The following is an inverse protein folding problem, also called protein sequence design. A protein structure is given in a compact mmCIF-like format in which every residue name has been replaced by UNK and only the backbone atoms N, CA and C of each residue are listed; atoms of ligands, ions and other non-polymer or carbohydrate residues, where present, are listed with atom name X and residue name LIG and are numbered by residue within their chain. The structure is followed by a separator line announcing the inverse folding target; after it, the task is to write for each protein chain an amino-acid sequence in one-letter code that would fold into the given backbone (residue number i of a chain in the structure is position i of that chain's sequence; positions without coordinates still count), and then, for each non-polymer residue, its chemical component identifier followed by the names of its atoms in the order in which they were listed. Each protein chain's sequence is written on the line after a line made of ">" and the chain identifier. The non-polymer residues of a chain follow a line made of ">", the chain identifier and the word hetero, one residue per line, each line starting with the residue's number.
data_IF_645026343211
#
_entry.id   IF_645026343211
#
_cell.length_a   1.000
_cell.length_b   1.000
_cell.length_c   1.000
_cell.angle_alpha   90.00
_cell.angle_beta   90.00
_cell.angle_gamma   90.00
#
_symmetry.space_group_name_H-M   'P 1'
#
loop_
_entity.id
_entity.type
_entity.pdbx_description
1 polymer ?
#
# COMPACT_ATOMS: atom_id res chain seq x y z
N UNK A 1 22.06 11.66 -20.48
CA UNK A 1 21.62 12.52 -20.65
C UNK A 1 20.40 12.64 -21.68
N UNK A 2 19.53 13.20 -21.79
CA UNK A 2 18.70 12.79 -22.66
C UNK A 2 18.42 14.54 -23.58
N UNK A 3 19.76 13.72 -24.59
CA UNK A 3 20.23 15.13 -25.51
C UNK A 3 19.25 14.51 -27.05
N UNK A 4 17.92 15.59 -27.70
CA UNK A 4 17.52 15.20 -28.68
C UNK A 4 18.60 16.71 -29.43
N UNK A 5 18.92 16.01 -30.83
CA UNK A 5 19.40 16.96 -31.31
C UNK A 5 18.83 18.10 -32.13
N UNK A 6 19.78 19.19 -31.68
CA UNK A 6 19.06 20.74 -31.79
C UNK A 6 18.16 21.11 -30.86
N UNK A 7 17.73 20.84 -30.30
CA UNK A 7 17.03 20.86 -28.64
C UNK A 7 17.87 21.67 -27.28
N UNK A 8 16.92 22.45 -26.79
CA UNK A 8 17.67 22.64 -25.63
C UNK A 8 17.67 21.06 -24.34
N UNK A 9 18.85 21.20 -23.19
CA UNK A 9 18.77 19.77 -22.63
C UNK A 9 17.69 20.14 -21.99
N UNK A 10 16.79 18.66 -21.72
CA UNK A 10 15.90 18.55 -20.51
C UNK A 10 16.79 18.76 -18.99
N UNK A 11 16.34 19.56 -18.30
CA UNK A 11 17.10 19.67 -16.74
C UNK A 11 16.06 19.30 -15.95
N UNK A 12 17.38 18.88 -15.06
CA UNK A 12 16.83 17.60 -13.63
C UNK A 12 17.49 18.46 -12.68
N UNK A 13 17.40 19.39 -12.20
CA UNK A 13 17.52 20.19 -11.29
C UNK A 13 16.70 19.77 -10.10
N UNK A 14 17.11 19.85 -8.97
CA UNK A 14 15.82 19.55 -7.43
C UNK A 14 14.64 20.42 -7.24
N UNK A 15 13.77 19.09 -7.65
CA UNK A 15 12.55 19.77 -7.24
C UNK A 15 11.36 19.85 -8.59
N UNK A 16 10.66 20.66 -8.95
CA UNK A 16 9.77 19.96 -10.26
C UNK A 16 10.38 21.08 -11.95
N UNK A 17 10.34 19.99 -12.56
CA UNK A 17 11.35 20.95 -13.73
C UNK A 17 10.39 20.61 -15.15
N UNK A 18 9.38 21.70 -15.42
CA UNK A 18 9.11 21.42 -16.65
C UNK A 18 9.78 22.01 -17.75
N UNK A 19 9.54 21.38 -18.99
CA UNK A 19 10.00 21.38 -20.37
C UNK A 19 9.47 22.55 -21.21
N UNK A 20 10.32 23.85 -21.71
CA UNK A 20 9.56 24.79 -22.42
C UNK A 20 8.14 23.97 -22.98
N UNK A 21 6.82 25.07 -23.17
CA UNK A 21 5.65 24.55 -23.90
C UNK A 21 6.69 25.19 -25.51
N UNK A 22 5.32 23.66 -26.24
CA UNK A 22 5.68 24.34 -28.12
C UNK A 22 4.56 24.03 -28.15
N UNK A 23 4.85 24.62 -29.73
CA UNK A 23 3.03 25.19 -30.27
C UNK A 23 2.90 24.18 -31.66
N UNK A 24 2.79 23.26 -31.29
CA UNK A 24 2.26 22.09 -31.81
C UNK A 24 0.66 22.04 -32.64
N UNK A 25 0.98 21.43 -34.08
CA UNK A 25 -0.40 21.84 -34.87
C UNK A 25 -1.85 21.82 -34.27
N UNK A 26 -1.80 20.89 -33.34
CA UNK A 26 -2.98 21.06 -32.19
C UNK A 26 -2.89 21.79 -31.22
N UNK A 27 -2.10 22.51 -31.05
CA UNK A 27 -1.77 23.42 -29.81
C UNK A 27 -0.78 23.20 -28.95
N UNK A 28 -0.90 24.65 -28.28
CA UNK A 28 0.38 24.52 -27.05
C UNK A 28 0.47 23.24 -26.10
N UNK A 29 1.45 22.39 -25.76
CA UNK A 29 1.66 21.64 -25.02
C UNK A 29 2.84 21.88 -24.20
N UNK A 30 2.98 20.91 -22.97
CA UNK A 30 4.04 20.66 -22.20
C UNK A 30 4.71 19.21 -22.40
N UNK A 31 6.00 19.17 -23.58
CA UNK A 31 6.69 17.60 -23.57
C UNK A 31 6.15 16.86 -22.44
N UNK A 32 7.18 17.41 -21.46
CA UNK A 32 6.96 16.76 -19.92
C UNK A 32 7.42 17.49 -18.82
N UNK A 33 7.14 17.16 -17.61
CA UNK A 33 7.63 17.30 -16.26
C UNK A 33 8.78 16.19 -15.59
N UNK A 34 9.73 17.05 -15.35
CA UNK A 34 10.94 15.91 -14.30
C UNK A 34 10.90 16.38 -13.22
N UNK A 35 10.47 15.39 -11.99
CA UNK A 35 9.94 15.61 -10.69
C UNK A 35 11.60 14.80 -10.02
N UNK A 36 12.34 15.33 -9.05
CA UNK A 36 13.74 14.85 -8.51
C UNK A 36 13.53 14.98 -7.00
N UNK A 37 13.21 14.36 -6.46
CA UNK A 37 13.11 14.00 -5.06
C UNK A 37 14.31 13.83 -4.56
N UNK A 38 14.80 14.22 -3.06
CA UNK A 38 15.94 13.65 -2.54
C UNK A 38 15.63 13.55 -1.00
N UNK A 39 15.75 12.29 -0.93
CA UNK A 39 15.21 11.35 0.57
C UNK A 39 15.94 11.86 1.75
N UNK A 40 17.64 12.38 1.51
CA UNK A 40 18.42 12.70 2.49
C UNK A 40 17.90 13.48 3.57
N UNK A 41 16.62 14.03 3.91
CA UNK A 41 15.90 14.86 4.83
C UNK A 41 14.84 14.79 5.16
N UNK A 42 14.17 13.15 4.97
CA UNK A 42 13.08 12.55 4.88
C UNK A 42 13.11 12.63 6.15
N UNK A 43 12.11 12.66 7.61
CA UNK A 43 11.43 12.20 9.07
C UNK A 43 13.18 13.51 10.43
N UNK A 44 13.38 14.29 9.98
CA UNK A 44 14.05 15.14 10.76
C UNK A 44 12.92 16.26 11.22
N UNK A 45 13.48 16.26 12.39
CA UNK A 45 12.28 17.43 13.27
C UNK A 45 12.11 18.76 12.57
N UNK A 46 13.04 19.37 11.67
CA UNK A 46 12.82 20.26 10.81
C UNK A 46 12.22 20.49 9.60
N UNK A 47 11.41 18.77 9.60
CA UNK A 47 11.09 18.95 7.46
C UNK A 47 9.55 17.75 8.49
N UNK A 48 8.35 17.65 9.27
CA UNK A 48 7.65 16.35 9.06
C UNK A 48 6.88 16.34 7.66
N UNK A 49 6.87 16.75 6.95
CA UNK A 49 6.62 16.82 5.29
C UNK A 49 7.70 16.12 4.94
N UNK A 50 7.76 14.80 3.47
CA UNK A 50 8.02 14.85 3.14
C UNK A 50 7.82 13.96 1.98
N UNK A 51 8.45 14.02 0.25
CA UNK A 51 8.02 13.11 -0.08
C UNK A 51 7.77 11.51 -0.16
N UNK A 52 6.34 11.25 -0.48
CA UNK A 52 6.27 9.25 -0.35
C UNK A 52 6.72 8.84 -1.36
N UNK A 53 7.78 7.63 -1.71
CA UNK A 53 7.90 7.03 -2.73
C UNK A 53 7.08 6.29 -2.17
N UNK A 54 5.54 5.39 -2.68
CA UNK A 54 5.20 4.32 -2.61
C UNK A 54 5.42 3.32 -3.80
N UNK A 55 6.62 2.91 -4.18
CA UNK A 55 6.64 2.28 -5.79
C UNK A 55 6.13 1.16 -5.78
N UNK A 56 5.72 0.56 -4.46
CA UNK A 56 5.18 -0.71 -5.01
C UNK A 56 3.99 -1.06 -4.86
N UNK A 57 2.74 0.26 -4.25
CA UNK A 57 1.30 0.46 -4.97
C UNK A 57 1.39 1.66 -6.06
N UNK A 58 2.26 1.82 -6.60
CA UNK A 58 2.63 2.69 -7.62
C UNK A 58 1.46 4.12 -7.02
N UNK A 59 2.02 4.42 -6.12
CA UNK A 59 1.86 5.55 -5.55
C UNK A 59 3.10 6.93 -5.23
N UNK A 60 2.59 8.37 -5.51
CA UNK A 60 3.68 8.90 -4.99
C UNK A 60 3.05 10.30 -4.69
N UNK A 61 3.12 10.53 -3.26
CA UNK A 61 2.75 12.13 -2.78
C UNK A 61 3.93 12.79 -2.64
N UNK A 62 3.95 13.75 -3.21
CA UNK A 62 4.72 14.73 -3.66
C UNK A 62 4.27 15.79 -3.05
N UNK A 63 5.19 16.81 -2.21
CA UNK A 63 5.37 18.20 -1.86
C UNK A 63 5.66 19.13 -2.84
N UNK A 64 4.96 20.54 -3.02
CA UNK A 64 4.62 21.59 -4.10
C UNK A 64 6.41 22.49 -3.61
N UNK A 65 6.83 23.11 -4.12
CA UNK A 65 7.52 23.84 -4.06
C UNK A 65 7.57 25.25 -3.43
N UNK A 66 6.59 26.11 -2.74
CA UNK A 66 6.20 26.60 -1.87
C UNK A 66 6.93 26.30 -0.38
N UNK A 67 7.16 27.70 0.08
CA UNK A 67 8.45 27.47 1.34
C UNK A 67 7.75 28.87 2.07
N UNK A 68 8.29 28.59 3.38
CA UNK A 68 7.96 29.47 4.62
C UNK A 68 8.93 30.78 4.18
N UNK A 69 8.38 32.41 3.82
CA UNK A 69 8.98 33.80 3.91
C UNK A 69 9.11 33.81 2.47
N UNK A 70 8.09 33.26 1.53
CA UNK A 70 7.47 33.54 -0.18
C UNK A 70 6.51 34.60 0.17
N UNK A 71 6.76 35.40 -0.48
CA UNK A 71 5.09 36.78 -0.47
C UNK A 71 4.57 36.14 -1.55
N UNK A 72 4.62 35.36 -2.20
CA UNK A 72 3.98 34.49 -3.25
C UNK A 72 2.47 34.07 -3.27
N UNK A 73 1.20 34.00 -3.61
CA UNK A 73 0.58 33.51 -3.91
C UNK A 73 0.73 31.64 -3.92
N UNK A 74 -0.08 30.94 -3.20
CA UNK A 74 0.06 29.51 -2.96
C UNK A 74 -0.08 28.91 -4.44
N UNK A 75 0.71 28.19 -5.11
CA UNK A 75 -0.19 27.61 -6.46
C UNK A 75 0.97 28.66 -7.38
N UNK A 76 1.39 29.79 -7.00
CA UNK A 76 1.83 30.83 -7.65
C UNK A 76 3.68 30.76 -8.42
N UNK A 77 4.49 29.65 -7.44
CA UNK A 77 5.36 29.36 -7.81
C UNK A 77 5.95 28.59 -8.96
N UNK A 78 7.02 28.84 -9.82
CA UNK A 78 7.22 28.14 -11.04
C UNK A 78 6.56 26.62 -10.79
N UNK A 79 7.37 26.11 -9.78
CA UNK A 79 6.81 24.45 -9.83
C UNK A 79 5.57 23.57 -9.77
N UNK A 80 4.82 24.63 -8.45
CA UNK A 80 3.16 24.46 -8.65
C UNK A 80 2.30 24.84 -9.00
N UNK A 81 2.79 25.67 -10.38
CA UNK A 81 1.90 26.62 -11.41
C UNK A 81 2.11 25.63 -12.26
N UNK A 82 3.54 25.11 -12.37
CA UNK A 82 3.84 23.56 -13.69
C UNK A 82 2.66 22.32 -13.38
N UNK A 83 2.97 22.16 -12.19
CA UNK A 83 1.90 20.78 -11.64
C UNK A 83 0.34 21.24 -11.65
N UNK A 84 -0.02 22.37 -11.32
CA UNK A 84 -1.22 22.79 -11.36
C UNK A 84 -1.72 22.25 -12.79
N UNK A 85 -0.79 23.43 -13.79
CA UNK A 85 -1.41 22.93 -15.44
C UNK A 85 -1.29 21.62 -16.10
N UNK A 86 0.05 21.08 -15.05
CA UNK A 86 -0.65 19.54 -15.11
C UNK A 86 -1.54 18.70 -14.90
N UNK A 87 -2.22 18.41 -13.27
CA UNK A 87 -3.15 18.64 -13.20
C UNK A 87 -4.38 18.74 -13.51
N UNK A 88 -4.53 19.74 -14.41
CA UNK A 88 -6.13 20.47 -14.98
C UNK A 88 -6.30 19.47 -16.50
N UNK A 89 -4.64 19.03 -17.31
CA UNK A 89 -4.64 18.46 -18.31
C UNK A 89 -5.16 16.97 -17.58
N UNK A 90 -4.15 16.15 -16.48
CA UNK A 90 -4.56 14.71 -16.47
C UNK A 90 -6.48 14.77 -16.06
N UNK A 91 -6.87 15.98 -15.51
CA UNK A 91 -8.42 15.86 -14.99
C UNK A 91 -9.44 15.68 -16.50
N UNK A 92 -8.61 15.73 -17.60
CA UNK A 92 -9.47 15.96 -19.18
C UNK A 92 -10.30 14.95 -19.23
N UNK A 93 -11.54 15.50 -19.75
CA UNK A 93 -12.99 14.56 -20.00
C UNK A 93 -12.83 14.05 -21.41
N UNK A 94 -12.25 14.46 -22.28
CA UNK A 94 -11.73 13.78 -23.24
C UNK A 94 -11.13 12.70 -23.43
N UNK A 95 -10.58 11.70 -24.69
CA UNK A 95 -9.23 11.55 -25.19
C UNK A 95 -8.18 12.55 -25.43
N UNK A 96 -8.75 13.20 -26.45
CA UNK A 96 -7.92 14.34 -27.25
C UNK A 96 -7.40 15.41 -26.32
N UNK A 97 -8.39 15.97 -25.40
CA UNK A 97 -7.45 16.35 -23.89
C UNK A 97 -6.42 15.44 -23.33
N UNK A 98 -7.09 14.26 -22.97
CA UNK A 98 -5.61 13.85 -22.42
C UNK A 98 -4.67 13.67 -23.38
N UNK A 99 -4.85 13.18 -24.37
CA UNK A 99 -3.48 13.59 -25.57
C UNK A 99 -2.69 14.28 -25.07
N UNK A 100 -3.00 15.78 -25.24
CA UNK A 100 -2.36 17.18 -24.48
C UNK A 100 -1.93 17.00 -23.32
N UNK A 101 -1.96 16.23 -22.52
CA UNK A 101 -1.70 15.69 -21.18
C UNK A 101 -0.12 15.97 -21.35
N UNK A 102 0.57 16.29 -19.92
CA UNK A 102 1.82 16.40 -19.81
C UNK A 102 2.25 15.23 -18.86
N UNK A 103 3.08 14.62 -19.63
CA UNK A 103 4.03 13.15 -18.64
C UNK A 103 4.57 13.88 -17.25
N UNK A 104 4.70 13.15 -16.35
CA UNK A 104 5.74 13.64 -15.29
C UNK A 104 6.42 12.11 -15.50
N UNK A 105 7.83 12.47 -15.68
CA UNK A 105 9.04 11.43 -15.00
C UNK A 105 9.27 11.92 -14.23
N UNK A 106 9.34 10.42 -12.95
CA UNK A 106 9.92 10.73 -11.52
C UNK A 106 11.27 10.39 -11.55
N UNK A 107 12.37 10.81 -10.50
CA UNK A 107 13.06 10.39 -10.29
C UNK A 107 13.71 11.19 -8.86
N UNK A 108 14.93 9.90 -8.17
CA UNK A 108 14.77 10.25 -6.76
C UNK A 108 16.52 9.85 -7.09
N UNK A 109 17.32 11.13 -6.30
CA UNK A 109 18.69 10.89 -5.63
C UNK A 109 19.11 9.58 -5.06
N UNK A 110 19.77 8.88 -5.70
CA UNK A 110 20.53 7.75 -4.79
C UNK A 110 21.77 7.96 -4.76
N UNK A 111 22.44 7.01 -3.75
CA UNK A 111 23.79 6.37 -3.68
C UNK A 111 24.16 5.68 -4.38
N UNK A 112 25.21 5.76 -5.11
CA UNK A 112 26.13 4.55 -5.60
C UNK A 112 27.59 4.17 -5.89
N UNK A 113 28.25 3.59 -5.35
CA UNK A 113 29.40 3.36 -5.30
C UNK A 113 30.02 4.15 -3.67
N UNK A 114 29.47 4.17 -2.98
CA UNK A 114 29.73 5.28 -2.20
C UNK A 114 29.49 6.69 -2.12
N UNK A 115 29.16 7.12 -3.10
CA UNK A 115 29.01 8.58 -3.80
C UNK A 115 27.67 8.41 -3.11
N UNK A 116 27.25 9.54 -2.25
CA UNK A 116 25.76 9.91 -2.15
C UNK A 116 25.29 10.78 -2.99
N UNK A 117 25.89 11.61 -3.93
CA UNK A 117 25.69 12.81 -5.03
C UNK A 117 26.24 12.51 -6.20
N UNK A 118 25.21 13.13 -7.09
CA UNK A 118 25.49 13.06 -8.89
C UNK A 118 24.87 11.88 -9.25
N UNK A 119 24.00 10.95 -8.76
CA UNK A 119 23.17 9.86 -9.58
C UNK A 119 22.21 9.86 -9.26
N UNK A 120 20.78 9.58 -9.68
CA UNK A 120 19.40 9.57 -9.79
C UNK A 120 18.88 8.51 -10.71
N UNK A 121 17.43 7.93 -9.48
CA UNK A 121 17.05 6.52 -10.38
C UNK A 121 15.68 6.88 -10.61
N UNK A 122 15.26 6.72 -12.53
CA UNK A 122 14.01 6.43 -12.96
C UNK A 122 12.71 6.08 -11.26
N UNK A 123 12.11 6.41 -11.30
CA UNK A 123 11.11 5.92 -10.52
C UNK A 123 9.35 5.85 -11.38
N UNK A 124 9.54 6.25 -12.40
CA UNK A 124 8.34 5.51 -13.40
C UNK A 124 7.35 6.95 -14.03
N UNK A 125 6.78 6.74 -14.53
CA UNK A 125 5.24 7.70 -15.40
C UNK A 125 4.83 7.67 -14.54
N UNK A 126 4.69 9.26 -14.43
CA UNK A 126 3.10 9.46 -13.56
C UNK A 126 2.01 10.32 -13.87
N UNK A 127 0.61 9.87 -13.63
CA UNK A 127 -0.15 10.87 -13.82
C UNK A 127 -0.55 11.54 -12.49
N UNK A 128 -0.97 12.68 -12.29
CA UNK A 128 -1.64 13.30 -11.01
C UNK A 128 -3.41 13.04 -10.94
N UNK A 129 -3.45 11.88 -10.10
CA UNK A 129 -4.91 11.65 -9.45
C UNK A 129 -5.58 12.68 -8.87
N UNK A 130 -4.65 13.53 -7.82
CA UNK A 130 -5.19 14.41 -6.72
C UNK A 130 -4.38 15.14 -6.51
N UNK A 131 -4.99 16.83 -6.23
CA UNK A 131 -4.00 17.59 -5.56
C UNK A 131 -4.45 18.28 -4.77
N UNK A 132 -4.05 18.36 -3.03
CA UNK A 132 -4.66 19.27 -2.20
C UNK A 132 -4.34 20.40 -1.81
N UNK A 133 -4.50 21.44 -0.85
CA UNK A 133 -3.69 22.05 -0.33
C UNK A 133 -3.65 22.04 1.17
N UNK A 134 -2.36 22.63 1.55
CA UNK A 134 -1.98 21.70 3.28
C UNK A 134 -1.25 23.71 3.54
N UNK A 135 -1.33 23.36 4.95
CA UNK A 135 -0.96 24.03 6.26
C UNK A 135 0.21 23.45 6.35
N UNK A 136 1.96 23.94 6.02
CA UNK A 136 2.76 23.32 6.92
C UNK A 136 3.70 24.28 7.37
N UNK A 137 4.33 23.57 8.60
CA UNK A 137 5.32 24.38 9.33
C UNK A 137 6.48 25.03 8.85
N UNK A 138 7.35 25.96 9.00
CA UNK A 138 8.40 25.83 8.33
C UNK A 138 9.47 26.39 9.08
N UNK A 139 10.73 26.46 9.15
CA UNK A 139 11.50 27.32 9.58
C UNK A 139 11.99 27.06 11.12
N UNK A 140 12.94 27.05 12.08
CA UNK A 140 13.21 27.58 13.68
C UNK A 140 12.26 28.29 14.13
N UNK A 141 11.89 28.71 13.38
CA UNK A 141 10.51 29.68 14.10
C UNK A 141 9.20 29.30 13.74
N UNK A 142 8.82 28.28 13.84
CA UNK A 142 7.73 27.96 13.60
C UNK A 142 6.80 28.72 12.56
N UNK A 143 6.81 29.37 11.53
CA UNK A 143 6.17 30.07 10.69
C UNK A 143 4.95 29.05 9.66
N UNK A 144 4.31 29.19 9.87
CA UNK A 144 2.70 28.76 9.17
C UNK A 144 3.19 28.83 7.48
N UNK A 145 2.99 28.07 6.28
CA UNK A 145 2.51 28.67 4.95
C UNK A 145 1.89 27.62 4.38
N UNK A 146 1.52 27.86 3.28
CA UNK A 146 0.15 26.99 2.67
C UNK A 146 1.18 26.62 1.52
N UNK A 147 0.90 25.71 0.89
CA UNK A 147 1.57 24.75 -0.05
C UNK A 147 0.57 23.27 -0.46
N UNK A 148 1.01 22.86 -1.90
CA UNK A 148 0.06 21.98 -2.60
C UNK A 148 1.11 20.64 -2.11
N UNK A 149 -0.15 19.44 -2.38
CA UNK A 149 0.43 18.10 -2.32
C UNK A 149 -0.09 17.53 -3.55
N UNK A 150 0.67 16.54 -4.33
CA UNK A 150 0.01 15.93 -5.33
C UNK A 150 0.03 14.65 -5.00
N UNK A 151 -0.72 13.82 -5.28
CA UNK A 151 -0.84 12.38 -5.45
C UNK A 151 -0.92 12.18 -6.66
N UNK A 152 0.30 11.01 -6.89
CA UNK A 152 0.74 11.12 -8.72
C UNK A 152 0.62 8.87 -8.39
N UNK A 153 -0.41 9.13 -9.16
CA UNK A 153 0.19 7.50 -9.64
C UNK A 153 1.06 6.72 -10.49
N UNK A 154 1.49 6.43 -10.42
CA UNK A 154 2.48 5.80 -10.93
C UNK A 154 2.00 4.49 -12.10
N UNK A 155 2.10 4.40 -13.72
CA UNK A 155 1.54 4.10 -14.01
C UNK A 155 2.34 1.96 -14.44
N UNK A 156 1.82 0.93 -14.18
CA UNK A 156 2.34 0.12 -14.56
C UNK A 156 3.49 -0.04 -16.32
N UNK A 157 4.80 -0.07 -16.42
CA UNK A 157 5.48 -0.26 -17.22
C UNK A 157 6.27 -1.47 -17.36
N UNK A 158 5.37 -2.19 -16.97
CA UNK A 158 6.06 -3.86 -16.98
C UNK A 158 6.39 -4.73 -18.42
N UNK A 159 4.90 -4.20 -19.14
CA UNK A 159 5.35 -4.34 -20.57
C UNK A 159 6.33 -3.83 -21.23
N UNK A 160 6.78 -2.32 -20.73
CA UNK A 160 8.01 -1.71 -21.80
C UNK A 160 9.40 -2.06 -20.99
N UNK A 161 9.61 -3.31 -20.00
CA UNK A 161 10.53 -3.27 -19.05
C UNK A 161 10.76 -2.24 -18.21
N UNK A 162 9.98 -1.96 -17.34
CA UNK A 162 9.96 -0.66 -16.77
C UNK A 162 10.60 0.98 -17.32
N UNK A 163 10.63 1.00 -18.57
CA UNK A 163 11.17 1.75 -19.33
C UNK A 163 10.34 2.55 -20.18
N UNK A 164 10.89 4.27 -20.20
CA UNK A 164 9.81 5.29 -21.08
C UNK A 164 11.10 5.22 -22.10
N UNK A 165 10.22 5.24 -23.32
CA UNK A 165 11.28 5.44 -24.67
C UNK A 165 11.48 6.87 -25.18
N UNK A 166 12.41 7.30 -24.76
CA UNK A 166 12.81 8.54 -25.04
C UNK A 166 12.16 8.97 -26.35
N UNK A 167 12.19 8.92 -27.49
CA UNK A 167 11.40 9.05 -28.67
C UNK A 167 10.01 9.57 -28.46
N UNK A 168 9.08 8.98 -27.27
CA UNK A 168 8.27 9.52 -27.20
C UNK A 168 8.17 11.39 -27.18
N UNK A 169 9.12 11.34 -25.89
CA UNK A 169 9.24 12.35 -25.41
C UNK A 169 10.06 13.77 -26.29
N UNK A 170 10.77 13.24 -27.50
CA UNK A 170 10.97 13.44 -28.82
C UNK A 170 10.06 14.24 -29.57
N UNK A 171 9.40 13.61 -29.76
CA UNK A 171 7.77 13.39 -30.51
C UNK A 171 7.18 14.92 -29.89
N UNK A 172 7.07 14.59 -28.81
CA UNK A 172 6.03 15.51 -27.97
C UNK A 172 6.81 16.99 -27.77
N UNK A 173 7.88 17.30 -28.31
CA UNK A 173 8.88 18.05 -28.47
C UNK A 173 8.93 18.79 -30.10
N UNK A 174 8.72 17.85 -31.06
CA UNK A 174 8.57 18.50 -32.19
C UNK A 174 7.20 19.23 -32.36
N UNK A 175 7.66 20.23 -33.26
CA UNK A 175 6.06 21.08 -33.41
C UNK A 175 5.56 20.81 -34.16
N UNK A 176 5.84 19.64 -35.12
CA UNK A 176 5.28 19.23 -36.74
C UNK A 176 4.83 17.93 -36.21
N UNK A 177 4.64 17.32 -35.06
CA UNK A 177 3.90 16.13 -34.89
C UNK A 177 2.82 16.75 -33.85
N UNK A 178 1.49 16.21 -34.04
CA UNK A 178 0.61 16.26 -33.43
C UNK A 178 -0.02 15.47 -32.18
N UNK A 179 -0.53 15.85 -30.86
CA UNK A 179 -1.09 15.00 -29.95
C UNK A 179 -1.17 13.61 -30.45
N UNK A 180 -1.87 13.10 -31.10
CA UNK A 180 -2.19 11.86 -31.67
C UNK A 180 -1.33 11.25 -32.21
N UNK A 181 -0.39 11.31 -32.86
CA UNK A 181 0.77 11.01 -33.49
C UNK A 181 1.86 10.31 -32.31
N UNK A 182 2.38 11.50 -31.51
CA UNK A 182 3.14 11.51 -30.00
C UNK A 182 2.92 10.57 -29.15
N UNK A 183 1.26 10.20 -28.87
CA UNK A 183 0.85 9.01 -27.91
C UNK A 183 1.14 8.06 -28.31
N UNK A 184 1.23 7.60 -30.03
CA UNK A 184 1.55 6.21 -30.22
C UNK A 184 2.95 5.46 -29.84
N UNK A 185 3.57 6.50 -29.76
CA UNK A 185 4.95 6.41 -28.96
C UNK A 185 4.70 5.90 -27.15
N UNK A 186 3.76 6.47 -26.74
CA UNK A 186 3.75 6.22 -25.66
C UNK A 186 3.80 5.17 -25.13
N UNK A 187 4.60 4.74 -23.61
CA UNK A 187 3.76 3.52 -22.90
C UNK A 187 2.12 3.17 -23.03
N UNK A 188 2.45 1.61 -23.30
CA UNK A 188 0.99 1.21 -23.29
C UNK A 188 0.23 1.59 -22.07
N UNK A 189 0.02 1.97 -20.86
CA UNK A 189 -0.54 2.01 -19.63
C UNK A 189 -0.66 3.38 -20.05
N UNK A 190 0.40 4.50 -20.57
CA UNK A 190 -0.14 5.86 -20.85
C UNK A 190 -1.50 6.20 -22.03
N UNK A 191 -1.56 4.95 -23.16
CA UNK A 191 -2.15 5.18 -24.39
C UNK A 191 -3.75 4.76 -23.62
N UNK A 192 -3.87 3.47 -23.03
CA UNK A 192 -4.81 3.24 -22.13
C UNK A 192 -5.31 4.49 -21.13
N UNK A 193 -4.45 5.15 -20.56
CA UNK A 193 -4.98 6.24 -20.04
C UNK A 193 -5.35 7.32 -20.54
N UNK A 194 -4.59 7.53 -21.70
CA UNK A 194 -5.66 8.56 -23.10
C UNK A 194 -7.04 8.36 -23.11
N UNK A 195 -6.99 6.45 -24.03
CA UNK A 195 -8.51 6.67 -23.66
C UNK A 195 -9.35 6.39 -22.90
N UNK A 196 -9.34 6.30 -21.68
CA UNK A 196 -9.96 5.66 -20.64
C UNK A 196 -10.28 6.91 -19.73
N UNK A 197 -9.01 7.74 -19.34
CA UNK A 197 -9.04 8.65 -18.25
C UNK A 197 -9.02 7.95 -16.44
N UNK A 198 -9.08 8.89 -16.12
CA UNK A 198 -8.89 8.41 -14.43
C UNK A 198 -9.75 7.27 -13.91
N UNK A 199 -11.04 6.86 -14.51
CA UNK A 199 -11.32 5.27 -13.78
C UNK A 199 -10.42 4.10 -14.05
N UNK A 200 -9.38 4.32 -15.67
CA UNK A 200 -9.13 3.52 -15.59
C UNK A 200 -7.34 3.59 -14.79
N UNK A 201 -6.77 4.57 -14.12
CA UNK A 201 -5.77 4.00 -13.06
C UNK A 201 -5.99 3.25 -12.26
N UNK A 202 -6.76 2.40 -11.42
CA UNK A 202 -6.69 1.85 -10.87
C UNK A 202 -5.96 0.35 -11.01
N UNK A 203 -5.89 -0.43 -12.79
CA UNK A 203 -5.88 -1.03 -13.44
C UNK A 203 -4.91 -1.22 -14.21
N UNK A 204 -4.19 0.43 -14.27
CA UNK A 204 -2.77 0.89 -15.02
C UNK A 204 -1.68 1.28 -14.11
N UNK A 205 -2.07 1.22 -12.90
CA UNK A 205 -0.85 1.92 -12.08
C UNK A 205 -0.22 0.38 -11.77
N UNK A 206 0.70 0.56 -11.69
CA UNK A 206 2.11 0.03 -11.18
C UNK A 206 2.04 -0.73 -9.55
N UNK A 207 1.77 -1.98 -9.79
CA UNK A 207 1.71 -2.93 -8.37
C UNK A 207 3.05 -4.17 -8.83
N UNK A 208 3.61 -3.99 -7.66
CA UNK A 208 4.74 -5.00 -7.57
C UNK A 208 4.02 -5.86 -6.55
N UNK A 209 3.40 -7.23 -6.78
CA UNK A 209 3.09 -7.95 -6.64
C UNK A 209 3.92 -8.53 -5.20
N UNK A 210 5.27 -8.68 -5.41
CA UNK A 210 6.44 -8.70 -4.05
C UNK A 210 6.50 -8.43 -3.11
N UNK A 211 5.74 -7.02 -3.11
CA UNK A 211 6.05 -6.25 -1.85
C UNK A 211 5.23 -6.21 -0.25
N UNK A 212 3.99 -7.35 -1.01
CA UNK A 212 3.20 -7.78 0.03
C UNK A 212 3.28 -9.72 0.28
N UNK A 213 4.20 -10.32 -0.64
CA UNK A 213 4.33 -11.40 -0.11
C UNK A 213 6.10 -11.30 0.67
N UNK A 214 5.54 -12.18 1.97
CA UNK A 214 6.68 -11.52 3.19
C UNK A 214 7.47 -13.18 2.85
N UNK A 215 8.81 -13.54 2.94
CA UNK A 215 9.77 -14.11 2.65
C UNK A 215 8.97 -15.32 3.89
N UNK A 216 9.12 -16.68 3.75
CA UNK A 216 9.01 -17.77 4.80
C UNK A 216 10.18 -17.27 5.93
N UNK A 217 11.15 -17.52 5.78
CA UNK A 217 12.05 -16.97 6.87
C UNK A 217 11.73 -15.72 7.53
N UNK A 218 11.11 -14.70 6.94
CA UNK A 218 10.42 -13.91 7.74
C UNK A 218 8.93 -13.89 8.54
N UNK A 219 8.78 -14.69 8.49
CA UNK A 219 6.95 -15.40 8.97
C UNK A 219 7.30 -15.95 10.15
N UNK A 220 8.48 -16.57 10.40
CA UNK A 220 9.01 -16.98 11.50
C UNK A 220 9.92 -16.29 12.88
N UNK A 221 10.08 -16.75 13.92
CA UNK A 221 10.77 -16.16 14.55
C UNK A 221 12.47 -17.33 14.48
N UNK A 222 13.42 -16.19 14.35
CA UNK A 222 14.59 -16.49 13.91
C UNK A 222 15.12 -17.87 14.98
N UNK A 223 15.61 -19.14 14.36
CA UNK A 223 15.79 -20.20 15.12
C UNK A 223 16.40 -20.04 16.37
N UNK A 224 16.54 -20.41 18.04
CA UNK A 224 17.38 -20.15 19.10
C UNK A 224 16.60 -18.89 19.29
N UNK A 225 16.21 -18.08 18.94
CA UNK A 225 15.57 -16.82 19.91
C UNK A 225 14.64 -17.11 20.76
N UNK A 226 14.35 -16.17 21.78
CA UNK A 226 13.39 -16.29 22.86
C UNK A 226 11.93 -16.62 22.18
N UNK A 227 11.80 -15.73 20.91
CA UNK A 227 10.53 -16.02 20.25
C UNK A 227 10.33 -17.19 19.57
N UNK A 228 11.43 -17.93 18.81
CA UNK A 228 11.33 -19.52 18.71
C UNK A 228 10.82 -20.38 19.57
N UNK A 229 11.26 -20.11 20.71
CA UNK A 229 11.42 -21.00 22.22
C UNK A 229 9.91 -20.70 22.51
N UNK A 230 9.22 -19.88 22.47
CA UNK A 230 8.08 -19.19 22.64
C UNK A 230 6.74 -19.68 21.73
N UNK A 231 7.39 -19.66 20.41
CA UNK A 231 6.51 -20.77 19.13
C UNK A 231 6.31 -21.95 19.61
N UNK A 232 7.66 -22.48 20.12
CA UNK A 232 7.90 -24.29 20.19
C UNK A 232 6.68 -24.48 21.44
N UNK A 233 6.88 -23.63 22.66
CA UNK A 233 5.66 -23.81 23.32
C UNK A 233 4.51 -23.41 23.17
N UNK A 234 4.28 -22.66 22.41
CA UNK A 234 2.72 -22.63 22.05
C UNK A 234 2.56 -23.64 20.87
N UNK A 235 3.41 -24.44 20.47
CA UNK A 235 2.85 -25.18 19.04
C UNK A 235 2.66 -26.81 20.53
N UNK A 236 3.97 -26.83 21.32
CA UNK A 236 3.68 -28.38 22.39
C UNK A 236 2.71 -28.28 23.06
N UNK A 237 2.13 -26.76 23.36
CA UNK A 237 0.65 -26.69 24.39
C UNK A 237 -0.15 -27.09 24.08
N UNK A 238 -0.24 -26.92 22.12
CA UNK A 238 -1.85 -27.05 21.67
C UNK A 238 -2.05 -28.23 21.14
N UNK A 239 -0.52 -28.95 20.59
CA UNK A 239 -0.56 -29.80 19.68
C UNK A 239 -1.96 -31.24 20.26
N UNK A 240 -2.06 -31.49 19.73
CA UNK A 240 -3.42 -32.88 19.77
C UNK A 240 -4.48 -31.89 20.85
N UNK A 241 -4.73 -30.46 20.99
CA UNK A 241 -5.52 -29.73 21.58
C UNK A 241 -6.21 -28.37 20.49
N UNK A 242 -6.56 -28.94 19.56
CA UNK A 242 -7.21 -28.20 18.19
C UNK A 242 -8.28 -27.17 18.78
N UNK A 243 -9.18 -26.94 19.79
CA UNK A 243 -9.91 -26.18 20.21
C UNK A 243 -9.25 -25.25 20.94
N UNK A 244 -8.65 -25.38 21.97
CA UNK A 244 -7.87 -24.60 22.56
C UNK A 244 -7.08 -23.80 22.23
N UNK A 245 -6.25 -24.19 20.66
CA UNK A 245 -5.93 -23.08 19.94
C UNK A 245 -6.49 -22.26 19.16
N UNK A 246 -8.13 -23.03 18.56
CA UNK A 246 -9.02 -22.23 18.76
C UNK A 246 -9.26 -20.93 19.28
N UNK A 247 -9.14 -20.75 20.32
CA UNK A 247 -9.62 -19.57 21.32
C UNK A 247 -8.98 -19.04 21.44
N UNK A 248 -7.31 -19.52 21.18
CA UNK A 248 -6.26 -18.55 21.41
C UNK A 248 -6.12 -18.19 19.96
N UNK A 249 -6.41 -18.34 19.00
CA UNK A 249 -6.32 -18.09 17.78
C UNK A 249 -7.63 -16.85 17.79
N UNK A 250 -8.34 -16.94 18.25
CA UNK A 250 -9.58 -15.54 18.34
C UNK A 250 -9.27 -14.44 19.15
N UNK A 251 -8.74 -14.84 20.29
CA UNK A 251 -8.00 -13.28 21.33
C UNK A 251 -6.76 -12.59 20.47
N UNK A 252 -6.08 -13.40 19.78
CA UNK A 252 -4.70 -12.54 19.16
C UNK A 252 -5.85 -12.13 17.65
N UNK A 253 -6.57 -13.11 17.30
CA UNK A 253 -7.35 -12.12 15.58
C UNK A 253 -8.09 -10.76 15.90
N UNK A 254 -8.78 -10.92 17.46
CA UNK A 254 -9.14 -9.90 18.30
C UNK A 254 -8.44 -8.66 18.50
N UNK A 255 -7.33 -8.64 18.97
CA UNK A 255 -5.96 -7.85 19.49
C UNK A 255 -5.82 -7.51 17.85
N UNK A 256 -5.12 -7.96 17.01
CA UNK A 256 -4.58 -7.37 15.85
C UNK A 256 -5.51 -6.75 15.43
N UNK A 257 -7.21 -6.74 15.17
CA UNK A 257 -8.03 -6.03 14.53
C UNK A 257 -8.03 -4.67 15.16
N UNK A 258 -8.22 -4.72 16.42
CA UNK A 258 -8.16 -3.81 17.33
C UNK A 258 -7.32 -2.75 17.37
N UNK A 259 -6.39 -3.50 16.96
CA UNK A 259 -4.87 -2.38 17.16
C UNK A 259 -4.33 -1.87 15.94
N UNK A 260 -5.66 -1.98 14.85
CA UNK A 260 -5.95 -0.92 13.53
C UNK A 260 -6.70 -0.25 13.27
N UNK A 261 -6.92 0.51 15.32
CA UNK A 261 -8.31 1.53 15.61
C UNK A 261 -9.79 1.21 14.91
N UNK A 262 -9.71 -0.36 14.83
CA UNK A 262 -11.28 -0.75 14.38
C UNK A 262 -11.86 -1.12 15.68
N UNK A 263 -13.28 -1.09 15.61
CA UNK A 263 -13.79 -1.37 17.01
C UNK A 263 -14.36 -3.03 16.54
N UNK A 264 -13.50 -4.01 17.11
CA UNK A 264 -13.62 -5.45 16.90
C UNK A 264 -14.47 -6.27 17.89
N UNK A 265 -15.39 -6.59 17.44
CA UNK A 265 -16.53 -7.61 18.63
C UNK A 265 -16.13 -9.00 18.45
N UNK A 266 -15.65 -9.55 20.10
CA UNK A 266 -15.62 -11.17 19.96
C UNK A 266 -17.11 -11.75 19.70
N UNK A 267 -17.21 -12.66 18.62
CA UNK A 267 -18.55 -13.37 19.09
C UNK A 267 -17.79 -14.73 19.69
N UNK A 268 -17.95 -16.11 18.82
CA UNK A 268 -18.29 -17.48 19.55
C UNK A 268 -17.31 -18.42 18.20
N UNK A 269 -16.47 -19.60 19.44
CA UNK A 269 -16.12 -20.70 18.58
C UNK A 269 -17.31 -21.74 17.78
N UNK A 270 -17.10 -22.06 17.21
CA UNK A 270 -17.87 -23.16 16.34
C UNK A 270 -17.67 -24.43 16.69
N UNK A 271 -18.84 -24.91 16.78
CA UNK A 271 -18.87 -26.50 17.03
C UNK A 271 -18.27 -27.61 15.83
N UNK A 272 -17.65 -28.75 16.78
CA UNK A 272 -17.66 -29.56 15.88
C UNK A 272 -18.03 -29.81 14.27
N UNK A 273 -17.86 -29.45 13.14
CA UNK A 273 -18.52 -30.31 12.14
C UNK A 273 -17.55 -30.60 11.06
N UNK A 274 -18.09 -32.40 11.07
CA UNK A 274 -16.57 -32.66 10.23
C UNK A 274 -16.31 -32.32 8.57
N UNK A 275 -17.14 -31.40 8.39
CA UNK A 275 -16.92 -31.16 7.46
C UNK A 275 -16.31 -29.46 7.19
N UNK A 276 -15.13 -29.63 7.84
CA UNK A 276 -14.30 -28.39 8.67
C UNK A 276 -15.15 -27.37 8.28
N UNK A 277 -15.99 -26.82 9.51
CA UNK A 277 -16.54 -25.27 9.34
C UNK A 277 -15.53 -24.46 9.57
N UNK A 278 -15.51 -22.62 9.51
CA UNK A 278 -14.99 -21.73 10.38
C UNK A 278 -14.31 -22.16 12.08
N UNK A 279 -13.77 -21.84 12.22
CA UNK A 279 -13.58 -22.09 13.79
C UNK A 279 -13.54 -20.80 15.08
N UNK A 280 -13.60 -19.89 14.43
CA UNK A 280 -14.40 -18.65 15.33
C UNK A 280 -14.98 -17.59 14.28
N UNK A 281 -15.91 -16.88 15.04
CA UNK A 281 -16.62 -16.05 14.15
C UNK A 281 -16.11 -14.39 15.44
N UNK A 282 -16.00 -13.27 14.92
CA UNK A 282 -16.37 -11.69 14.93
C UNK A 282 -17.00 -11.28 14.10
N UNK A 283 -16.82 -9.76 14.69
CA UNK A 283 -17.01 -8.87 13.46
C UNK A 283 -15.99 -7.59 13.63
N UNK A 284 -16.43 -6.69 12.65
CA UNK A 284 -15.63 -5.30 12.53
C UNK A 284 -16.49 -4.35 12.53
N UNK A 285 -17.06 -3.25 13.45
CA UNK A 285 -17.60 -2.23 13.13
C UNK A 285 -16.81 -1.18 12.52
N UNK A 286 -17.29 -0.36 10.88
CA UNK A 286 -16.61 0.42 10.31
C UNK A 286 -17.42 1.86 10.12
N UNK A 287 -16.80 2.83 10.57
CA UNK A 287 -17.81 3.94 10.98
C UNK A 287 -18.68 4.20 12.40
N UNK A 288 -19.35 5.13 12.09
CA UNK A 288 -20.56 5.18 13.37
C UNK A 288 -21.97 5.47 13.01
N UNK A 289 -22.91 5.03 13.95
CA UNK A 289 -24.46 5.35 13.39
C UNK A 289 -24.51 5.39 12.34
N UNK A 290 -25.82 6.01 11.67
CA UNK A 290 -25.89 6.29 10.43
C UNK A 290 -24.97 5.88 9.51
N UNK A 291 -23.74 6.39 9.24
CA UNK A 291 -21.97 6.45 8.36
C UNK A 291 -21.88 5.05 9.06
N UNK A 292 -22.05 3.93 9.66
CA UNK A 292 -21.36 2.72 10.34
C UNK A 292 -21.87 1.38 8.97
N UNK A 293 -21.13 0.55 8.92
CA UNK A 293 -21.23 -0.84 8.63
C UNK A 293 -20.59 -2.07 9.22
N UNK A 294 -21.38 -3.37 9.40
CA UNK A 294 -20.84 -4.23 10.41
C UNK A 294 -20.76 -5.16 9.41
N UNK A 295 -18.99 -5.78 9.78
CA UNK A 295 -18.28 -6.54 8.58
C UNK A 295 -18.43 -8.14 9.75
N UNK A 296 -18.86 -8.94 9.09
CA UNK A 296 -18.48 -10.50 10.00
C UNK A 296 -17.00 -10.86 9.52
N UNK A 297 -16.44 -11.45 10.45
CA UNK A 297 -15.28 -11.98 10.73
C UNK A 297 -15.32 -13.60 10.71
N UNK A 298 -14.30 -14.27 9.62
CA UNK A 298 -14.95 -15.73 9.39
C UNK A 298 -13.37 -16.45 9.94
N UNK A 299 -12.77 -16.75 10.77
CA UNK A 299 -11.54 -17.49 11.49
C UNK A 299 -11.35 -18.80 11.36
N UNK A 300 -10.26 -18.77 10.94
CA UNK A 300 -9.75 -20.44 10.89
C UNK A 300 -8.46 -20.69 11.55
N UNK A 301 -8.26 -21.22 12.37
CA UNK A 301 -6.89 -21.82 13.65
C UNK A 301 -6.50 -23.02 13.20
N UNK A 302 -4.89 -23.12 12.80
CA UNK A 302 -4.03 -24.17 12.48
C UNK A 302 -3.22 -24.35 13.55
N UNK A 303 -2.82 -24.98 14.75
CA UNK A 303 -1.87 -25.58 15.41
C UNK A 303 -0.92 -26.50 14.31
N UNK A 304 -0.14 -26.37 13.79
CA UNK A 304 1.01 -27.57 12.76
C UNK A 304 2.29 -26.82 13.44
N UNK A 305 3.25 -27.86 12.70
CA UNK A 305 4.64 -28.02 12.76
C UNK A 305 4.84 -26.53 12.69
N UNK A 306 5.86 -25.91 12.90
CA UNK A 306 6.59 -24.69 13.00
C UNK A 306 6.91 -24.50 11.29
N UNK A 307 7.66 -25.60 10.81
CA UNK A 307 7.98 -25.59 9.38
C UNK A 307 6.77 -26.26 8.39
N UNK A 308 5.92 -26.51 8.27
CA UNK A 308 4.58 -26.61 8.03
C UNK A 308 4.56 -25.47 6.83
N UNK A 309 4.19 -25.33 5.85
CA UNK A 309 3.68 -24.26 4.97
C UNK A 309 2.23 -24.33 4.83
N UNK A 310 1.35 -23.02 5.20
CA UNK A 310 -0.23 -23.49 4.93
C UNK A 310 0.00 -22.60 3.14
N UNK A 311 -0.90 -23.74 2.24
CA UNK A 311 -0.96 -23.54 0.65
C UNK A 311 -2.32 -22.59 0.26
N UNK A 312 -2.04 -22.32 -0.86
CA UNK A 312 -3.08 -21.24 -1.73
C UNK A 312 -4.62 -22.12 -1.33
N UNK A 313 -4.59 -23.44 -1.20
CA UNK A 313 -5.82 -24.02 -1.64
C UNK A 313 -6.35 -24.08 0.10
N UNK A 314 -5.34 -24.13 1.02
CA UNK A 314 -6.06 -23.93 1.85
C UNK A 314 -6.79 -22.53 2.34
N UNK A 315 -5.67 -21.93 2.06
CA UNK A 315 -6.86 -19.92 2.08
C UNK A 315 -8.06 -19.82 1.36
N UNK A 316 -7.98 -20.72 0.05
CA UNK A 316 -9.39 -20.47 -1.15
C UNK A 316 -10.15 -20.92 -0.27
N UNK A 317 -10.08 -22.07 0.91
CA UNK A 317 -10.87 -23.09 1.40
C UNK A 317 -11.85 -22.14 2.15
N UNK A 318 -10.93 -21.21 2.60
CA UNK A 318 -11.79 -19.89 3.80
C UNK A 318 -12.41 -19.02 3.16
N UNK A 319 -11.86 -18.67 2.08
CA UNK A 319 -12.45 -17.46 1.43
C UNK A 319 -13.51 -17.41 0.41
N UNK A 320 -13.52 -19.10 -0.11
CA UNK A 320 -14.73 -19.24 -0.62
C UNK A 320 -16.23 -19.54 0.20
N UNK A 321 -15.91 -19.29 1.36
CA UNK A 321 -16.90 -18.78 2.14
C UNK A 321 -17.34 -17.96 2.26
N UNK A 322 -16.75 -16.98 2.45
CA UNK A 322 -16.89 -15.61 2.75
C UNK A 322 -17.79 -15.04 1.39
N UNK A 323 -19.00 -14.57 2.04
CA UNK A 323 -20.49 -13.32 1.45
C UNK A 323 -19.95 -12.51 1.47
N UNK A 324 -20.20 -11.09 0.91
CA UNK A 324 -19.98 -9.98 0.61
C UNK A 324 -20.58 -9.30 1.94
N UNK A 325 -19.69 -8.20 2.10
CA UNK A 325 -19.52 -7.75 3.47
C UNK A 325 -18.50 -8.74 4.52
N UNK A 326 -17.92 -9.84 4.23
CA UNK A 326 -17.30 -10.72 5.02
C UNK A 326 -16.13 -10.77 4.64
N UNK A 327 -14.80 -10.69 5.78
CA UNK A 327 -13.36 -10.95 5.75
C UNK A 327 -12.93 -12.19 6.25
N UNK A 328 -11.80 -13.00 6.19
CA UNK A 328 -11.39 -14.10 6.68
C UNK A 328 -10.03 -13.58 7.84
N UNK A 329 -9.88 -14.92 8.69
CA UNK A 329 -8.82 -14.49 9.31
C UNK A 329 -8.14 -16.15 9.39
N UNK A 330 -6.68 -16.13 9.19
CA UNK A 330 -6.34 -17.62 9.12
C UNK A 330 -4.62 -16.93 10.18
N UNK A 331 -5.22 -17.92 11.16
CA UNK A 331 -4.35 -18.13 12.30
C UNK A 331 -3.16 -19.62 12.29
N UNK A 332 -1.81 -19.51 12.08
CA UNK A 332 -1.11 -20.60 12.29
C UNK A 332 0.14 -20.27 12.91
N UNK A 333 0.58 -21.03 13.56
CA UNK A 333 2.31 -21.65 13.74
C UNK A 333 2.91 -22.04 13.12
N UNK A 334 2.39 -22.14 11.88
CA UNK A 334 3.12 -22.00 10.56
C UNK A 334 3.97 -21.01 10.19
N UNK A 335 3.84 -20.88 8.80
CA UNK A 335 3.88 -20.24 8.17
C UNK A 335 3.02 -20.46 6.37
N UNK A 336 2.99 -19.23 5.62
CA UNK A 336 2.18 -18.87 4.21
C UNK A 336 3.29 -19.11 3.30
N UNK A 337 3.12 -20.30 2.19
CA UNK A 337 3.69 -20.12 1.39
C UNK A 337 3.94 -18.70 0.54
N UNK A 338 4.71 -18.37 -0.15
CA UNK A 338 5.05 -17.30 -1.38
C UNK A 338 4.09 -17.66 -2.41
N UNK A 339 3.28 -18.56 -2.89
CA UNK A 339 2.98 -18.67 -3.88
C UNK A 339 1.27 -18.39 -3.63
N UNK A 340 0.75 -18.82 -2.48
CA UNK A 340 -0.47 -18.72 -1.69
C UNK A 340 -0.41 -17.15 -1.51
N UNK A 341 0.69 -16.43 -0.87
CA UNK A 341 0.96 -14.81 -0.70
C UNK A 341 0.04 -14.05 -2.01
N UNK A 342 1.07 -14.54 -2.98
CA UNK A 342 0.86 -13.77 -4.51
C UNK A 342 -0.84 -14.25 -4.74
N UNK A 343 -1.05 -15.24 -4.47
CA UNK A 343 -2.17 -15.33 -5.34
C UNK A 343 -3.69 -14.80 -4.28
N UNK A 344 -3.17 -14.72 -3.27
CA UNK A 344 -3.74 -13.39 -2.35
C UNK A 344 -4.14 -12.16 -2.77
N UNK A 345 -2.61 -11.70 -3.14
CA UNK A 345 -2.62 -10.27 -3.73
C UNK A 345 -3.48 -9.97 -5.16
N UNK A 346 -3.08 -11.41 -5.98
CA UNK A 346 -3.44 -11.28 -7.39
C UNK A 346 -5.22 -11.40 -7.48
N UNK A 347 -5.98 -12.17 -6.67
CA UNK A 347 -7.40 -12.64 -6.62
C UNK A 347 -8.07 -11.28 -5.60
N UNK A 348 -7.33 -10.21 -4.65
CA UNK A 348 -7.99 -9.37 -4.08
C UNK A 348 -8.66 -10.25 -2.65
N UNK A 349 -8.04 -11.06 -2.24
CA UNK A 349 -8.95 -12.47 -1.25
C UNK A 349 -8.96 -11.31 0.06
N UNK A 350 -10.06 -11.17 0.33
CA UNK A 350 -10.36 -9.88 2.09
C UNK A 350 -10.00 -10.99 2.90
N UNK A 351 -8.55 -11.60 3.01
CA UNK A 351 -8.14 -12.51 4.28
C UNK A 351 -6.98 -11.91 5.07
N UNK A 352 -7.17 -11.85 6.34
CA UNK A 352 -5.77 -11.44 7.04
C UNK A 352 -5.12 -12.53 7.67
N UNK A 353 -3.68 -12.88 7.22
CA UNK A 353 -2.83 -13.67 7.63
C UNK A 353 -2.06 -13.48 8.93
N UNK A 354 -1.84 -14.50 9.71
CA UNK A 354 -1.41 -14.18 11.08
C UNK A 354 -0.49 -15.53 11.30
N UNK A 355 1.04 -15.27 11.33
CA UNK A 355 1.70 -16.25 10.74
C UNK A 355 2.44 -16.53 12.61
N UNK A 356 3.05 -17.56 12.57
CA UNK A 356 4.02 -18.23 13.96
C UNK A 356 4.88 -16.33 14.72
N UNK A 357 5.67 -15.73 13.46
CA UNK A 357 6.08 -14.86 14.45
C UNK A 357 5.04 -13.55 14.80
N UNK A 358 3.91 -13.43 14.14
CA UNK A 358 3.47 -12.59 14.47
C UNK A 358 2.47 -13.13 15.84
N UNK A 359 1.74 -14.58 15.58
CA UNK A 359 1.45 -15.08 16.79
C UNK A 359 2.09 -14.67 18.01
N UNK A 360 3.06 -15.55 18.33
CA UNK A 360 4.12 -14.88 18.86
C UNK A 360 4.39 -13.58 19.99
N UNK A 361 4.39 -12.59 19.03
CA UNK A 361 3.98 -10.72 18.90
C UNK A 361 3.30 -10.66 19.83
N UNK A 362 2.62 -11.10 19.08
CA UNK A 362 1.16 -10.29 20.22
C UNK A 362 0.68 -11.12 21.27
N UNK A 363 0.77 -12.47 21.61
CA UNK A 363 0.71 -12.83 22.21
C UNK A 363 1.48 -12.73 23.83
N UNK A 364 2.64 -12.02 23.46
CA UNK A 364 4.30 -11.65 23.92
C UNK A 364 3.34 -10.21 24.75
N UNK A 365 2.60 -9.33 23.92
CA UNK A 365 2.45 -8.01 23.70
C UNK A 365 1.28 -8.81 25.19
N UNK A 366 0.47 -9.11 24.83
CA UNK A 366 -0.47 -9.65 26.11
C UNK A 366 -0.41 -10.00 27.17
N UNK A 367 0.77 -10.68 27.15
CA UNK A 367 1.29 -11.10 28.27
C UNK A 367 2.18 -9.87 28.94
N UNK A 368 2.53 -8.93 28.46
CA UNK A 368 3.35 -7.94 29.11
C UNK A 368 1.96 -6.80 29.40
N UNK A 369 1.09 -6.55 28.76
CA UNK A 369 -0.09 -5.54 29.02
C UNK A 369 -0.94 -6.16 30.19
N UNK A 370 -1.13 -7.12 31.09
CA UNK A 370 -2.06 -7.61 31.67
C UNK A 370 -1.45 -9.12 32.39
N UNK A 371 -0.27 -9.46 32.19
CA UNK A 371 0.18 -10.97 33.01
C UNK A 371 2.47 -10.73 33.05
N UNK A 372 2.34 -9.20 33.39
CA UNK A 372 3.54 -9.20 33.86
C UNK A 372 4.83 -9.46 32.97
N UNK A 373 4.36 -10.19 31.46
CA UNK A 373 5.33 -10.38 30.52
C UNK A 373 5.05 -12.30 30.75
N UNK A 374 4.02 -13.18 31.94
CA UNK A 374 4.42 -14.09 31.82
C UNK A 374 3.78 -14.93 30.60
N UNK A 375 4.05 -15.61 29.39
CA UNK A 375 3.22 -16.21 28.49
C UNK A 375 2.07 -16.99 28.64
N UNK A 376 2.47 -17.63 29.62
CA UNK A 376 1.81 -19.07 30.15
C UNK A 376 0.66 -18.86 31.07
N UNK A 377 0.77 -18.06 32.10
CA UNK A 377 0.01 -17.45 32.58
C UNK A 377 -1.37 -16.57 31.70
N UNK A 378 -0.64 -15.58 30.69
CA UNK A 378 -1.40 -15.22 29.59
C UNK A 378 -2.45 -16.50 28.52
N UNK A 379 -1.65 -17.30 28.29
CA UNK A 379 -2.36 -18.49 27.71
C UNK A 379 -3.71 -19.26 28.67
N UNK A 380 -3.12 -19.24 29.73
CA UNK A 380 -3.93 -19.97 30.82
C UNK A 380 -5.25 -19.16 31.21
N UNK A 381 -5.43 -18.01 30.80
CA UNK A 381 -6.02 -16.46 31.13
C UNK A 381 -7.20 -16.73 30.58
N UNK A 382 -6.39 -16.60 29.02
CA UNK A 382 -7.23 -16.51 27.49
C UNK A 382 -8.22 -17.94 28.01
N UNK A 383 -7.56 -19.34 27.99
CA UNK A 383 -8.22 -20.39 27.87
C UNK A 383 -9.18 -20.17 29.35
N UNK A 384 -9.05 -19.51 30.38
CA UNK A 384 -10.06 -19.99 31.52
C UNK A 384 -11.11 -18.98 31.31
N UNK A 385 -10.87 -17.90 30.54
CA UNK A 385 -12.15 -16.83 29.85
C UNK A 385 -12.71 -17.01 29.21
N UNK A 386 -12.56 -18.47 28.84
CA UNK A 386 -13.12 -18.79 27.15
C UNK A 386 -14.19 -20.63 27.55
N UNK A 387 -14.57 -20.85 28.64
CA UNK A 387 -15.79 -21.77 28.95
C UNK A 387 -17.21 -21.04 28.59
N UNK A 388 -17.15 -20.14 27.88
CA UNK A 388 -18.07 -19.36 27.21
C UNK A 388 -17.96 -18.75 25.95
N UNK A 389 -17.82 -19.25 24.51
CA UNK A 389 -19.34 -19.99 24.37
C UNK A 389 -19.72 -20.50 23.28
N UNK A 390 -19.37 -22.35 22.95
CA UNK A 390 -19.37 -22.89 21.91
C UNK A 390 -20.60 -22.82 21.47
N UNK A 391 -21.09 -22.46 19.75
CA UNK A 391 -22.36 -22.21 19.78
C UNK A 391 -22.72 -22.91 18.54
N UNK A 392 -23.46 -23.17 17.74
CA UNK A 392 -24.06 -23.45 17.13
C UNK A 392 -24.88 -22.54 15.98
N UNK A 393 -24.23 -21.46 16.13
CA UNK A 393 -25.07 -20.10 15.41
C UNK A 393 -24.58 -19.85 13.96
N UNK A 394 -25.26 -19.47 13.02
CA UNK A 394 -24.74 -18.89 11.89
C UNK A 394 -24.01 -17.50 11.89
N UNK A 395 -22.67 -17.56 10.93
CA UNK A 395 -21.68 -16.18 11.38
C UNK A 395 -22.35 -14.99 10.73
N UNK A 396 -23.69 -14.94 10.34
CA UNK A 396 -24.25 -13.65 10.23
C UNK A 396 -25.48 -13.19 11.29
N UNK A 397 -25.33 -14.03 12.22
CA UNK A 397 -26.13 -13.51 13.73
C UNK A 397 -25.61 -12.78 14.52
N UNK A 398 -23.98 -12.36 14.30
CA UNK A 398 -23.14 -11.74 15.38
C UNK A 398 -23.67 -9.91 14.69
N UNK A 399 -24.42 -10.30 13.69
CA UNK A 399 -24.64 -8.83 13.00
C UNK A 399 -26.18 -8.22 13.91
N UNK A 400 -26.50 -9.34 14.66
CA UNK A 400 -27.54 -9.13 15.44
C UNK A 400 -27.73 -8.64 16.95
N UNK A 401 -26.60 -8.79 17.08
CA UNK A 401 -25.72 -8.22 18.28
C UNK A 401 -25.08 -6.91 18.29
#
# INVERSE_FOLDING_TARGET
>A
MTFSPGLKRALLERGINGMAKVSALDGARRPAIFIRSSPWKAGTEQTPWHDVFDMDNGHVRYFGDHKAGLSMAPGTTTGNATLLDAFDGHQGHTPEARAAATPLLLFRSVSRNGQPKGHVEFCGLGVIERTERLVQWGGSDHTTFVNYVYDIALLDLAVEGDEVAWEWIEARRDETVTDAEAVQLAPTAWREWVKHGISALPRLRRRVARAKVSKVRDQRPKPGSSEHADLELIYKHFDGRKHDFEALASAVAARVLRGSGHSYVEGWLTRRSGDGGADFVGRIDLGSGLAGTNLVVLGQAKCVKLDTLVTAEQIARVVARLRRGWIGVYVTTGAYSEPAQTEMVEDQYPIVLINGSELVRELRAMARDDHGGDLTACIEHILAGQETVITNRRPEEILLE
#
